data_IF_536921504490
#
_entry.id   IF_536921504490
#
_cell.length_a   1.000
_cell.length_b   1.000
_cell.length_c   1.000
_cell.angle_alpha   90.00
_cell.angle_beta   90.00
_cell.angle_gamma   90.00
#
_symmetry.space_group_name_H-M   'P 1'
#
loop_
_entity.id
_entity.type
_entity.pdbx_description
1 polymer ?
#
# COMPACT_ATOMS: atom_id res chain seq x y z
N UNK A 1 15.06 52.53 -0.57
CA UNK A 1 13.58 52.50 0.20
C UNK A 1 13.44 50.99 -0.44
N UNK A 2 13.95 49.74 1.13
CA UNK A 2 14.95 48.53 0.62
C UNK A 2 14.01 47.46 0.33
N UNK A 3 14.67 46.71 -0.28
CA UNK A 3 14.16 45.37 -0.73
C UNK A 3 14.28 44.46 0.23
N UNK A 4 12.87 44.09 0.77
CA UNK A 4 13.08 43.06 1.95
C UNK A 4 13.73 41.73 1.46
N UNK A 5 15.03 40.97 1.70
CA UNK A 5 15.19 39.73 2.00
C UNK A 5 14.04 39.17 2.74
N UNK A 6 14.11 37.60 2.21
CA UNK A 6 13.53 36.31 2.89
C UNK A 6 14.19 35.61 4.01
N UNK A 7 13.73 35.99 5.03
CA UNK A 7 14.60 35.47 6.48
C UNK A 7 14.14 33.80 6.70
N UNK A 8 15.87 33.22 6.90
CA UNK A 8 15.24 31.83 6.70
C UNK A 8 14.83 31.26 7.75
N UNK A 9 13.81 30.82 7.75
CA UNK A 9 13.01 29.78 8.75
C UNK A 9 13.60 28.64 9.53
N UNK A 10 13.92 29.02 10.89
CA UNK A 10 14.35 28.65 11.72
C UNK A 10 14.40 26.87 11.96
N UNK A 11 15.22 25.97 11.40
CA UNK A 11 15.45 24.36 11.84
C UNK A 11 14.78 24.19 13.55
N UNK A 12 14.05 23.35 13.86
CA UNK A 12 13.38 22.69 15.00
C UNK A 12 12.58 21.48 14.59
N UNK A 13 13.64 20.59 14.63
CA UNK A 13 13.14 18.92 14.54
C UNK A 13 12.72 18.62 15.72
N UNK A 14 11.55 18.68 15.77
CA UNK A 14 10.90 17.49 17.29
C UNK A 14 9.92 16.50 16.39
N UNK A 15 9.88 15.13 17.19
CA UNK A 15 8.90 14.27 16.78
C UNK A 15 7.78 14.61 16.63
N UNK A 16 6.52 15.26 15.37
CA UNK A 16 5.70 14.74 15.53
C UNK A 16 5.46 13.93 15.08
N UNK A 17 4.58 12.87 15.58
CA UNK A 17 4.03 12.20 15.25
C UNK A 17 2.85 12.60 14.17
N UNK A 18 2.57 12.17 13.07
CA UNK A 18 1.58 12.49 12.50
C UNK A 18 0.34 11.62 12.83
N UNK A 19 -0.39 12.41 12.87
CA UNK A 19 -2.00 12.71 13.37
C UNK A 19 -2.93 11.82 12.57
N UNK A 20 -3.87 11.60 12.29
CA UNK A 20 -4.81 10.72 11.60
C UNK A 20 -4.69 11.32 10.16
N UNK A 21 -4.07 10.96 9.18
CA UNK A 21 -4.11 11.52 7.96
C UNK A 21 -5.91 11.25 7.32
N UNK A 22 -6.56 12.45 6.64
CA UNK A 22 -7.49 12.12 6.10
C UNK A 22 -7.32 11.59 5.11
N UNK A 23 -7.97 10.72 4.37
CA UNK A 23 -8.00 10.51 2.80
C UNK A 23 -9.10 11.12 2.13
N UNK A 24 -9.15 11.58 1.06
CA UNK A 24 -9.49 12.30 -0.43
C UNK A 24 -9.11 11.95 -1.73
N UNK A 25 -10.48 12.18 -2.41
CA UNK A 25 -10.22 12.70 -3.95
C UNK A 25 -9.26 13.90 -3.90
N UNK A 26 -8.34 13.74 -5.18
CA UNK A 26 -8.08 14.58 -5.50
C UNK A 26 -8.30 15.35 -5.98
N UNK A 27 -8.79 16.80 -6.26
CA UNK A 27 -9.15 18.14 -7.46
C UNK A 27 -8.09 17.98 -8.63
N UNK A 28 -9.20 17.58 -9.82
CA UNK A 28 -7.94 18.04 -10.74
C UNK A 28 -6.98 19.04 -10.77
N UNK A 29 -7.30 19.99 -10.58
CA UNK A 29 -6.42 21.36 -10.16
C UNK A 29 -5.07 20.39 -9.34
N UNK A 30 -4.97 19.60 -8.05
CA UNK A 30 -4.39 19.21 -7.63
C UNK A 30 -3.36 18.19 -8.51
N UNK A 31 -4.17 17.81 -9.26
CA UNK A 31 -3.06 16.34 -10.24
C UNK A 31 -1.45 16.51 -10.81
N UNK A 32 -1.30 18.09 -10.47
CA UNK A 32 0.12 18.48 -10.77
C UNK A 32 1.10 18.38 -9.82
N UNK A 33 0.53 19.29 -8.12
CA UNK A 33 1.15 18.92 -7.00
C UNK A 33 1.20 17.10 -6.86
N UNK A 34 0.62 16.32 -7.05
CA UNK A 34 0.33 15.13 -6.73
C UNK A 34 1.48 14.01 -7.37
N UNK A 35 1.39 14.66 -9.04
CA UNK A 35 2.25 13.68 -9.75
C UNK A 35 4.01 14.70 -9.27
N UNK A 36 4.30 15.72 -9.09
CA UNK A 36 5.62 16.31 -8.18
C UNK A 36 6.07 15.49 -6.64
N UNK A 37 5.23 15.03 -5.74
CA UNK A 37 5.15 14.35 -4.98
C UNK A 37 4.88 12.86 -5.02
N UNK A 38 4.68 12.13 -6.60
CA UNK A 38 4.79 10.82 -6.64
C UNK A 38 6.04 10.40 -7.16
N UNK A 39 6.80 11.39 -7.90
CA UNK A 39 8.05 11.90 -8.73
C UNK A 39 8.83 11.83 -7.37
N UNK A 40 9.02 12.42 -6.36
CA UNK A 40 9.90 12.78 -5.47
C UNK A 40 10.36 11.56 -4.46
N UNK A 41 8.80 10.34 -4.20
CA UNK A 41 8.73 9.63 -3.50
C UNK A 41 9.18 8.36 -4.12
N UNK A 42 8.49 8.11 -5.41
CA UNK A 42 8.56 6.47 -6.25
C UNK A 42 10.16 6.91 -6.82
N UNK A 43 10.29 7.80 -7.74
CA UNK A 43 11.69 7.93 -8.81
C UNK A 43 13.00 8.16 -7.71
N UNK A 44 12.99 9.09 -7.17
CA UNK A 44 14.00 10.45 -6.75
C UNK A 44 14.39 10.10 -5.78
N UNK A 45 13.53 8.74 -4.39
CA UNK A 45 14.18 8.41 -3.01
C UNK A 45 15.14 8.00 -3.18
N UNK A 46 15.57 7.46 -4.00
CA UNK A 46 17.32 6.72 -3.96
C UNK A 46 17.87 7.40 -4.58
N UNK A 47 17.56 8.34 -5.11
CA UNK A 47 19.01 9.32 -5.95
C UNK A 47 19.98 10.44 -4.71
N UNK A 48 20.86 10.23 -4.55
CA UNK A 48 21.84 11.11 -3.77
C UNK A 48 22.48 12.19 -4.60
N UNK A 49 22.47 11.57 -6.11
CA UNK A 49 23.33 13.08 -6.65
C UNK A 49 22.34 14.48 -6.91
N UNK A 50 22.40 15.60 -6.07
CA UNK A 50 21.54 16.63 -6.15
C UNK A 50 20.97 16.82 -7.70
N UNK A 51 22.44 17.11 -8.54
CA UNK A 51 22.04 17.62 -9.87
C UNK A 51 21.43 16.79 -10.79
N UNK A 52 21.78 15.23 -10.56
CA UNK A 52 20.42 14.42 -11.47
C UNK A 52 19.58 14.50 -11.08
N UNK A 53 19.01 14.18 -9.21
CA UNK A 53 17.75 14.39 -8.80
C UNK A 53 16.89 15.93 -9.54
N UNK A 54 17.44 16.90 -9.49
CA UNK A 54 17.07 18.50 -9.90
C UNK A 54 16.72 18.13 -11.51
N UNK A 55 17.54 17.61 -12.33
CA UNK A 55 17.49 17.54 -13.76
C UNK A 55 16.20 16.69 -13.99
N UNK A 56 16.46 15.16 -13.65
CA UNK A 56 15.19 14.09 -13.52
C UNK A 56 13.86 14.59 -13.22
N UNK A 57 13.79 15.58 -12.08
CA UNK A 57 12.78 15.72 -11.65
C UNK A 57 11.87 16.62 -12.36
N UNK A 58 12.45 17.74 -13.05
CA UNK A 58 11.63 18.60 -14.46
C UNK A 58 10.66 18.16 -15.34
N UNK A 59 11.66 16.80 -15.91
CA UNK A 59 10.76 15.83 -17.07
C UNK A 59 10.21 15.07 -16.21
N UNK A 60 10.47 14.19 -15.20
CA UNK A 60 9.51 13.48 -15.03
C UNK A 60 8.16 13.87 -14.39
N UNK A 61 7.77 14.98 -13.58
CA UNK A 61 7.16 15.30 -13.08
C UNK A 61 6.37 15.95 -13.92
N UNK A 62 6.78 16.66 -15.78
CA UNK A 62 6.04 16.71 -16.52
C UNK A 62 4.96 15.95 -17.23
N UNK A 63 6.08 14.47 -17.30
CA UNK A 63 5.68 13.70 -18.22
C UNK A 63 4.38 12.71 -16.98
N UNK A 64 4.51 12.54 -15.70
CA UNK A 64 3.56 12.17 -14.84
C UNK A 64 2.44 12.95 -14.48
N UNK A 65 2.78 14.05 -14.48
CA UNK A 65 1.35 15.28 -14.35
C UNK A 65 0.37 14.69 -15.48
N UNK A 66 1.47 14.80 -17.50
CA UNK A 66 0.35 14.31 -18.39
C UNK A 66 -0.07 13.12 -18.05
N UNK A 67 0.48 12.16 -17.18
CA UNK A 67 -0.35 10.77 -17.65
C UNK A 67 -1.34 11.06 -16.37
N UNK A 68 -1.11 11.52 -15.09
CA UNK A 68 -2.31 11.40 -14.25
C UNK A 68 -3.66 12.38 -14.42
N UNK A 69 -3.55 13.62 -15.50
CA UNK A 69 -4.40 14.15 -15.84
C UNK A 69 -5.17 13.62 -16.60
N UNK A 70 -4.29 12.44 -17.65
CA UNK A 70 -4.99 11.61 -18.40
C UNK A 70 -6.10 10.54 -17.87
N UNK A 71 -5.09 10.04 -16.89
CA UNK A 71 -5.95 8.50 -16.03
C UNK A 71 -6.82 9.08 -14.77
N UNK A 72 -6.57 10.20 -14.45
CA UNK A 72 -7.56 10.33 -13.54
C UNK A 72 -8.25 11.37 -12.97
N UNK A 73 -8.24 12.24 -14.34
CA UNK A 73 -9.02 13.82 -14.77
C UNK A 73 -10.58 13.47 -15.10
N UNK A 74 -10.78 11.89 -15.35
CA UNK A 74 -12.53 11.78 -15.74
C UNK A 74 -13.30 11.53 -14.24
N UNK A 75 -14.35 11.16 -14.61
CA UNK A 75 -15.25 10.87 -13.67
C UNK A 75 -15.47 9.47 -13.15
N UNK A 76 -14.76 8.45 -14.29
CA UNK A 76 -14.75 7.19 -13.92
C UNK A 76 -13.20 7.12 -13.05
N UNK A 77 -12.51 7.45 -12.90
CA UNK A 77 -11.05 7.36 -12.27
C UNK A 77 -11.08 8.04 -11.04
N UNK A 78 -9.70 7.86 -10.45
CA UNK A 78 -9.79 8.90 -8.98
C UNK A 78 -8.15 8.92 -8.70
N UNK A 79 -7.61 9.92 -7.95
CA UNK A 79 -6.33 9.50 -7.56
C UNK A 79 -6.62 10.41 -6.29
N UNK A 80 -6.17 9.73 -5.53
CA UNK A 80 -6.85 9.39 -4.07
C UNK A 80 -5.58 10.00 -2.54
N UNK A 81 -5.56 10.95 -2.29
CA UNK A 81 -4.76 11.70 -1.32
C UNK A 81 -4.53 11.48 0.08
N UNK A 82 -3.68 11.26 0.68
CA UNK A 82 -3.48 11.38 2.34
C UNK A 82 -2.86 12.65 2.24
N UNK A 83 -3.44 13.58 3.41
CA UNK A 83 -3.23 14.52 4.32
C UNK A 83 -2.70 14.66 5.57
N UNK A 84 -1.45 14.93 6.02
CA UNK A 84 -1.34 15.14 7.35
C UNK A 84 -2.20 16.38 8.01
N UNK A 85 -1.94 16.73 9.40
CA UNK A 85 -3.13 17.15 10.37
C UNK A 85 -2.66 18.85 9.94
N UNK A 86 -1.54 18.81 9.39
CA UNK A 86 -1.14 20.56 8.34
C UNK A 86 -1.72 21.15 6.93
N UNK A 87 -2.16 19.63 6.77
CA UNK A 87 -2.49 19.75 5.25
C UNK A 87 -1.61 19.80 4.02
N UNK A 88 -0.22 18.85 4.65
CA UNK A 88 0.39 18.55 4.04
C UNK A 88 0.60 16.69 2.86
N UNK A 89 0.61 17.06 1.76
CA UNK A 89 0.39 16.02 1.34
C UNK A 89 1.61 14.56 1.74
N UNK A 90 1.12 13.76 2.16
CA UNK A 90 1.92 12.18 2.35
C UNK A 90 1.41 11.20 2.08
N UNK A 91 0.93 10.91 0.71
CA UNK A 91 0.34 9.62 0.36
C UNK A 91 -0.90 9.71 -0.68
N UNK A 92 -0.51 9.08 -2.19
CA UNK A 92 -1.30 9.08 -3.07
C UNK A 92 -1.84 7.84 -3.78
N UNK A 93 -3.20 7.00 -4.03
CA UNK A 93 -3.14 6.18 -5.08
C UNK A 93 -4.17 6.60 -5.66
N UNK A 94 -3.81 5.74 -7.43
CA UNK A 94 -4.60 6.26 -8.62
C UNK A 94 -5.55 4.70 -8.49
N UNK A 95 -6.63 4.98 -8.99
CA UNK A 95 -7.64 3.89 -9.35
C UNK A 95 -8.40 4.78 -10.79
N UNK A 96 -8.30 3.72 -11.52
CA UNK A 96 -8.44 3.55 -13.34
C UNK A 96 -8.89 2.52 -13.86
N UNK A 97 -10.11 2.09 -14.94
CA UNK A 97 -10.13 1.32 -15.90
C UNK A 97 -8.73 1.29 -16.92
N UNK A 98 -8.20 0.16 -16.68
CA UNK A 98 -7.56 -0.16 -17.81
C UNK A 98 -7.22 -1.95 -18.35
N UNK A 99 -6.51 -1.98 -19.42
CA UNK A 99 -6.16 -3.58 -19.20
C UNK A 99 -5.43 -4.02 -19.18
N UNK A 100 -5.11 -5.28 -18.77
CA UNK A 100 -3.47 -5.81 -18.46
C UNK A 100 -3.55 -6.91 -19.22
N UNK A 101 -2.25 -6.84 -19.75
CA UNK A 101 -1.80 -7.93 -20.44
C UNK A 101 -1.81 -9.55 -19.44
N UNK A 102 -1.91 -10.40 -20.30
CA UNK A 102 -2.23 -11.70 -19.55
C UNK A 102 -1.97 -12.61 -20.35
N UNK A 103 -1.01 -13.84 -20.11
CA UNK A 103 -0.33 -14.65 -21.07
C UNK A 103 -1.40 -15.80 -22.14
N UNK A 104 -2.84 -15.69 -21.51
CA UNK A 104 -3.69 -16.34 -22.18
C UNK A 104 -5.09 -15.66 -22.63
N UNK A 105 -5.39 -15.80 -23.73
CA UNK A 105 -7.09 -14.98 -24.14
C UNK A 105 -8.02 -15.24 -22.64
N UNK A 106 -8.03 -16.32 -22.42
CA UNK A 106 -8.87 -16.96 -21.10
C UNK A 106 -8.32 -15.78 -19.24
N UNK A 107 -7.05 -15.59 -19.73
CA UNK A 107 -7.50 -15.02 -18.56
C UNK A 107 -7.26 -13.04 -18.14
N UNK A 108 -6.92 -12.71 -19.06
CA UNK A 108 -7.37 -11.05 -19.03
C UNK A 108 -7.88 -10.46 -20.67
N UNK A 109 -9.09 -10.25 -20.74
CA UNK A 109 -9.65 -9.06 -21.48
C UNK A 109 -10.89 -8.31 -21.35
N UNK A 110 -10.46 -7.27 -20.32
CA UNK A 110 -12.06 -6.35 -19.53
C UNK A 110 -11.11 -5.13 -19.23
N UNK A 111 -11.62 -4.06 -19.13
CA UNK A 111 -11.07 -3.22 -18.24
C UNK A 111 -11.31 -3.44 -16.80
N UNK A 112 -10.24 -3.94 -16.18
CA UNK A 112 -10.62 -3.52 -14.57
C UNK A 112 -10.27 -2.04 -14.11
N UNK A 113 -10.69 -2.64 -12.90
CA UNK A 113 -10.32 -1.50 -11.74
C UNK A 113 -8.97 -1.32 -11.47
N UNK A 114 -8.06 -0.86 -11.81
CA UNK A 114 -6.54 -0.68 -11.79
C UNK A 114 -6.59 0.07 -10.53
N UNK A 115 -5.69 -0.54 -9.69
CA UNK A 115 -5.23 0.03 -8.30
C UNK A 115 -3.35 0.69 -9.37
N UNK A 116 -3.13 1.78 -8.97
CA UNK A 116 -1.77 2.00 -9.55
C UNK A 116 -0.97 3.33 -8.78
N UNK A 117 -0.07 3.26 -8.92
CA UNK A 117 0.30 4.90 -8.17
C UNK A 117 0.60 5.36 -6.94
N UNK A 118 0.72 4.09 -5.85
CA UNK A 118 0.84 4.21 -4.82
C UNK A 118 1.90 4.50 -3.91
N UNK A 119 2.21 5.67 -3.39
CA UNK A 119 3.35 6.36 -3.28
C UNK A 119 3.06 6.63 -1.53
N UNK A 120 4.11 6.56 -0.77
CA UNK A 120 3.67 7.13 0.52
C UNK A 120 4.97 7.91 1.17
N UNK A 121 5.01 9.10 1.31
CA UNK A 121 6.63 9.73 2.07
C UNK A 121 6.85 9.29 2.96
N UNK A 122 8.02 8.98 2.78
CA UNK A 122 8.88 8.44 3.90
C UNK A 122 8.60 8.31 5.57
N UNK A 123 8.39 9.78 5.63
CA UNK A 123 7.66 10.49 7.26
C UNK A 123 6.93 9.49 7.50
N UNK A 124 5.55 8.72 6.60
CA UNK A 124 4.49 8.45 6.70
C UNK A 124 4.57 6.92 6.55
N UNK A 125 5.30 6.45 6.57
CA UNK A 125 5.97 4.66 6.32
C UNK A 125 5.70 4.16 7.50
N UNK A 126 5.70 3.35 7.55
CA UNK A 126 5.38 2.21 8.69
C UNK A 126 4.21 2.30 10.07
N UNK A 127 3.40 3.30 9.74
CA UNK A 127 2.33 4.20 10.21
C UNK A 127 0.73 3.70 9.55
N UNK A 128 1.08 2.71 8.66
CA UNK A 128 -0.11 2.13 8.35
C UNK A 128 -1.08 3.05 7.12
N UNK A 129 -0.12 4.01 6.68
CA UNK A 129 -1.03 5.18 5.71
C UNK A 129 -1.19 4.45 4.33
N UNK A 130 -0.08 3.86 4.16
CA UNK A 130 -0.69 2.88 2.44
C UNK A 130 -1.67 1.76 2.89
N UNK A 131 -2.08 0.87 4.08
CA UNK A 131 -2.86 0.09 4.46
C UNK A 131 -4.75 1.39 4.20
N UNK A 132 -5.04 2.67 4.73
CA UNK A 132 -5.65 3.64 4.75
C UNK A 132 -5.61 4.16 3.15
N UNK A 133 -5.04 4.38 2.65
CA UNK A 133 -4.90 4.61 0.97
C UNK A 133 -5.84 3.49 0.42
N UNK A 134 -4.96 2.41 0.62
CA UNK A 134 -5.54 0.94 -0.17
C UNK A 134 -7.09 0.49 0.27
N UNK A 135 -7.29 0.72 1.47
CA UNK A 135 -8.78 0.47 1.73
C UNK A 135 -9.74 1.56 1.30
N UNK A 136 -9.28 2.97 0.44
CA UNK A 136 -9.85 3.96 0.13
C UNK A 136 -9.99 4.01 -0.93
N UNK A 137 -9.32 2.97 -1.75
CA UNK A 137 -9.12 2.48 -3.39
C UNK A 137 -10.49 1.55 -3.32
N UNK A 138 -9.86 0.20 -2.38
CA UNK A 138 -10.74 -0.66 -2.48
C UNK A 138 -12.30 -0.11 -2.18
N UNK A 139 -12.58 0.66 -1.21
CA UNK A 139 -13.98 1.50 -1.42
C UNK A 139 -14.15 2.06 -2.83
N UNK A 140 -13.47 3.15 -2.93
CA UNK A 140 -14.11 3.63 -4.23
C UNK A 140 -14.69 2.15 -5.54
N UNK A 141 -13.57 1.41 -5.21
CA UNK A 141 -13.83 0.39 -6.42
C UNK A 141 -15.50 -0.55 -6.01
N UNK A 142 -15.49 -0.38 -5.33
CA UNK A 142 -16.42 -0.85 -4.67
C UNK A 142 -18.11 0.06 -4.64
N UNK A 143 -17.67 1.23 -4.10
CA UNK A 143 -18.56 1.83 -4.39
C UNK A 143 -18.90 3.29 -5.06
N UNK A 144 -17.96 3.65 -6.20
CA UNK A 144 -18.31 4.17 -6.81
C UNK A 144 -17.92 3.96 -8.45
N UNK A 145 -17.29 3.04 -8.46
CA UNK A 145 -16.90 2.13 -10.01
C UNK A 145 -18.06 0.87 -9.82
N UNK A 146 -18.42 0.23 -8.64
CA UNK A 146 -19.72 -0.82 -8.41
C UNK A 146 -19.02 -1.74 -9.23
N UNK A 147 -17.62 -2.38 -9.33
CA UNK A 147 -17.05 -3.17 -9.51
C UNK A 147 -16.43 -3.96 -8.12
N UNK A 148 -16.55 -5.89 -8.29
CA UNK A 148 -16.40 -6.56 -7.35
C UNK A 148 -14.69 -7.38 -7.21
N UNK A 149 -14.14 -6.32 -8.12
CA UNK A 149 -12.48 -6.89 -8.31
C UNK A 149 -11.49 -5.83 -8.18
N UNK A 150 -10.71 -5.77 -7.43
CA UNK A 150 -9.31 -4.78 -7.88
C UNK A 150 -8.07 -6.05 -8.36
N UNK A 151 -7.60 -4.75 -9.15
CA UNK A 151 -6.32 -5.36 -9.77
C UNK A 151 -5.13 -4.61 -9.53
N UNK A 152 -3.88 -4.83 -9.30
CA UNK A 152 -2.93 -4.41 -9.17
C UNK A 152 -1.36 -4.43 -10.05
N UNK A 153 -0.49 -4.16 -10.68
CA UNK A 153 0.89 -4.32 -10.80
C UNK A 153 2.00 -4.50 -9.62
N UNK A 154 2.70 -5.14 -9.62
CA UNK A 154 3.59 -5.03 -8.98
C UNK A 154 5.33 -5.34 -9.14
N UNK A 155 5.99 -4.93 -9.45
CA UNK A 155 7.72 -5.94 -9.77
C UNK A 155 7.58 -6.39 -8.69
N UNK A 156 8.02 -7.45 -8.90
CA UNK A 156 8.27 -8.83 -8.34
C UNK A 156 10.00 -8.48 -7.05
N UNK A 157 10.67 -7.55 -7.62
CA UNK A 157 11.49 -6.89 -6.77
C UNK A 157 11.05 -6.19 -5.79
N UNK A 158 9.35 -5.41 -5.94
CA UNK A 158 9.18 -4.36 -4.51
C UNK A 158 8.89 -5.62 -3.20
N UNK A 159 9.49 -6.01 -3.03
CA UNK A 159 9.36 -7.02 -1.59
C UNK A 159 8.47 -6.23 -0.72
N UNK A 160 9.03 -4.92 -0.62
CA UNK A 160 7.57 -4.47 0.68
C UNK A 160 6.44 -4.11 -0.25
N UNK A 161 5.92 -3.59 -0.67
CA UNK A 161 4.91 -3.60 -1.76
C UNK A 161 4.11 -4.65 -1.80
N UNK A 162 4.50 -5.69 -1.87
CA UNK A 162 4.35 -7.59 -2.34
C UNK A 162 3.47 -7.59 -0.66
N UNK A 163 4.29 -7.88 0.09
CA UNK A 163 4.18 -8.34 1.52
C UNK A 163 2.97 -6.54 1.79
N UNK A 164 3.15 -5.70 1.04
CA UNK A 164 1.62 -5.00 1.62
C UNK A 164 0.63 -5.97 1.34
N UNK A 165 0.62 -6.02 -0.17
CA UNK A 165 -0.80 -6.67 -0.81
C UNK A 165 -1.13 -7.78 -0.30
N UNK A 166 -0.43 -8.30 -0.43
CA UNK A 166 -0.60 -10.20 0.07
C UNK A 166 -1.12 -10.07 1.94
N UNK A 167 -0.70 -9.09 2.43
CA UNK A 167 -1.57 -8.79 4.13
C UNK A 167 -2.99 -7.95 3.55
N UNK A 168 -2.75 -7.60 2.58
CA UNK A 168 -4.47 -6.99 2.32
C UNK A 168 -5.20 -7.94 1.98
N UNK A 169 -5.10 -9.47 1.72
CA UNK A 169 -5.62 -10.12 0.58
C UNK A 169 -5.75 -10.40 -0.89
N UNK A 170 -5.08 -9.30 -1.34
CA UNK A 170 -4.63 -9.43 -2.95
C UNK A 170 -3.62 -10.76 -3.14
N UNK A 171 -3.88 -11.74 -4.26
CA UNK A 171 -3.41 -12.73 -4.44
C UNK A 171 -2.60 -12.39 -5.78
N UNK A 172 -1.97 -13.18 -6.12
CA UNK A 172 -1.26 -13.61 -7.39
C UNK A 172 -1.94 -14.43 -8.27
N UNK A 173 -1.87 -13.67 -9.77
CA UNK A 173 -2.70 -14.46 -10.48
C UNK A 173 -1.86 -15.11 -11.64
N UNK A 174 -1.18 -14.09 -12.71
CA UNK A 174 -0.18 -14.56 -13.62
C UNK A 174 1.41 -13.26 -13.18
N UNK A 175 1.98 -13.54 -14.09
CA UNK A 175 3.66 -12.54 -13.96
C UNK A 175 3.37 -11.91 -15.30
N UNK A 176 3.77 -10.63 -15.89
CA UNK A 176 3.91 -10.08 -17.67
C UNK A 176 5.38 -10.13 -17.25
N UNK A 177 5.97 -10.55 -18.32
CA UNK A 177 7.94 -10.72 -18.37
C UNK A 177 8.00 -9.67 -19.37
N UNK A 178 7.29 -8.98 -19.77
CA UNK A 178 7.67 -7.90 -21.03
C UNK A 178 7.20 -6.62 -20.17
N UNK A 179 6.84 -6.79 -19.12
CA UNK A 179 6.68 -5.70 -18.95
C UNK A 179 8.11 -4.56 -18.10
N UNK A 180 7.93 -3.15 -18.53
CA UNK A 180 9.08 -2.30 -18.24
C UNK A 180 8.84 -1.50 -17.15
N UNK A 181 9.54 -0.96 -16.56
CA UNK A 181 9.84 0.35 -15.54
C UNK A 181 10.20 1.55 -16.01
N UNK A 182 10.11 2.47 -15.26
CA UNK A 182 11.23 3.93 -15.32
C UNK A 182 11.77 3.55 -14.35
N UNK A 183 13.46 3.79 -14.28
CA UNK A 183 14.38 3.90 -13.41
C UNK A 183 15.53 4.89 -13.70
N UNK A 184 15.62 5.70 -12.80
CA UNK A 184 16.50 6.61 -12.64
C UNK A 184 18.11 6.32 -12.76
N UNK A 185 19.14 6.38 -13.39
CA UNK A 185 20.45 5.30 -13.35
C UNK A 185 21.68 6.70 -14.00
N UNK A 186 22.03 7.46 -12.96
CA UNK A 186 23.08 8.31 -13.59
C UNK A 186 23.07 9.87 -13.99
N UNK A 187 21.93 10.24 -13.46
CA UNK A 187 21.27 11.23 -13.98
C UNK A 187 20.12 11.30 -15.50
N UNK A 188 19.61 9.49 -15.49
CA UNK A 188 18.74 9.51 -16.50
C UNK A 188 17.87 8.76 -16.58
N UNK A 189 16.57 8.81 -17.11
CA UNK A 189 15.41 8.26 -17.23
C UNK A 189 15.52 6.90 -18.08
N UNK A 190 15.77 5.81 -17.71
CA UNK A 190 16.04 4.34 -18.45
C UNK A 190 14.52 3.52 -18.08
N UNK A 191 13.78 2.78 -19.06
CA UNK A 191 13.57 1.74 -19.25
C UNK A 191 14.15 0.55 -18.77
N UNK A 192 13.63 0.07 -18.11
CA UNK A 192 14.24 -1.12 -17.73
C UNK A 192 12.99 -2.88 -17.67
N UNK A 193 13.71 -3.56 -17.88
CA UNK A 193 12.66 -4.51 -17.95
C UNK A 193 12.54 -5.43 -16.43
N UNK A 194 11.36 -5.42 -16.17
CA UNK A 194 10.61 -5.91 -14.78
C UNK A 194 10.14 -6.85 -15.08
N UNK A 195 9.98 -8.32 -13.92
CA UNK A 195 8.80 -8.75 -14.23
C UNK A 195 7.89 -8.67 -13.15
N UNK A 196 7.03 -7.68 -13.84
CA UNK A 196 5.74 -7.37 -12.99
C UNK A 196 4.52 -8.71 -12.56
N UNK A 197 4.43 -8.48 -11.25
CA UNK A 197 3.18 -9.76 -11.00
C UNK A 197 1.77 -8.77 -10.76
N UNK A 198 1.14 -9.73 -11.59
CA UNK A 198 -0.40 -9.31 -11.34
C UNK A 198 -1.19 -10.07 -9.91
N UNK A 199 -1.73 -8.69 -9.01
CA UNK A 199 -2.17 -9.40 -8.09
C UNK A 199 -3.87 -9.01 -7.69
N UNK A 200 -4.64 -9.50 -7.58
CA UNK A 200 -5.70 -9.18 -7.57
C UNK A 200 -6.90 -9.61 -6.03
N UNK A 201 -7.88 -9.12 -6.04
CA UNK A 201 -8.34 -9.14 -5.04
C UNK A 201 -10.10 -8.99 -4.83
N UNK A 202 -10.78 -9.75 -3.97
CA UNK A 202 -12.00 -9.39 -4.49
C UNK A 202 -12.50 -8.40 -3.51
N UNK A 203 -13.15 -7.06 -4.01
CA UNK A 203 -13.43 -5.98 -3.03
C UNK A 203 -15.03 -6.01 -2.70
N UNK A 204 -16.15 -6.94 -3.06
CA UNK A 204 -17.30 -7.01 -2.82
C UNK A 204 -17.81 -6.69 -1.65
N UNK A 205 -16.98 -6.88 -0.57
CA UNK A 205 -17.57 -6.90 0.62
C UNK A 205 -17.97 -8.12 1.41
N UNK A 206 -19.17 -9.12 0.18
CA UNK A 206 -19.37 -9.94 0.70
C UNK A 206 -18.49 -11.49 1.53
N UNK A 207 -19.18 -11.82 2.59
CA UNK A 207 -18.85 -13.08 3.43
C UNK A 207 -17.77 -13.99 2.43
N UNK A 208 -18.35 -14.17 1.22
CA UNK A 208 -17.63 -15.01 0.27
C UNK A 208 -16.45 -14.28 0.29
N UNK A 209 -16.22 -13.11 -0.30
CA UNK A 209 -15.41 -12.34 -0.27
C UNK A 209 -14.06 -12.54 0.56
N UNK A 210 -14.86 -12.19 1.97
CA UNK A 210 -14.02 -12.29 3.41
C UNK A 210 -13.51 -13.57 3.34
N UNK A 211 -14.02 -15.10 2.77
CA UNK A 211 -13.22 -16.14 2.99
C UNK A 211 -12.55 -15.97 1.73
N UNK A 212 -12.59 -15.65 1.13
CA UNK A 212 -11.84 -15.88 -0.79
C UNK A 212 -10.45 -15.21 -0.23
N UNK A 213 -10.53 -13.56 0.62
CA UNK A 213 -9.37 -13.02 0.83
C UNK A 213 -8.73 -13.50 2.12
N UNK A 214 -9.14 -14.33 2.76
CA UNK A 214 -8.12 -14.59 3.49
C UNK A 214 -6.49 -15.69 3.55
N UNK A 215 -5.82 -15.01 4.55
CA UNK A 215 -4.26 -16.40 3.93
C UNK A 215 -4.43 -17.62 4.92
N UNK A 216 -3.88 -18.56 4.71
CA UNK A 216 -3.82 -19.78 5.10
C UNK A 216 -3.16 -19.81 6.46
N UNK A 217 -2.46 -18.53 6.60
CA UNK A 217 -1.84 -18.49 8.30
C UNK A 217 -3.70 -17.76 9.35
N UNK A 218 -4.42 -17.21 8.92
CA UNK A 218 -5.60 -16.57 9.38
C UNK A 218 -6.65 -17.74 9.76
N UNK A 219 -7.05 -18.53 8.34
CA UNK A 219 -7.56 -19.83 8.48
C UNK A 219 -7.29 -20.38 9.78
N UNK A 220 -5.89 -21.19 10.04
CA UNK A 220 -5.02 -22.23 10.98
C UNK A 220 -5.52 -21.04 12.21
N UNK A 221 -5.15 -19.60 12.47
CA UNK A 221 -5.53 -19.49 13.40
C UNK A 221 -6.90 -19.50 14.02
N UNK A 222 -7.89 -18.46 12.98
CA UNK A 222 -9.21 -19.39 13.35
C UNK A 222 -9.39 -20.56 13.60
N UNK A 223 -9.27 -21.49 13.07
CA UNK A 223 -9.29 -22.75 13.63
C UNK A 223 -8.66 -23.24 14.95
N UNK A 224 -7.36 -22.61 15.18
CA UNK A 224 -6.58 -22.92 16.79
C UNK A 224 -7.34 -22.23 17.63
N UNK A 225 -7.99 -20.84 17.42
CA UNK A 225 -8.92 -20.05 18.12
C UNK A 225 -10.53 -21.13 18.26
N UNK A 226 -11.08 -21.30 17.72
CA UNK A 226 -12.69 -22.38 17.44
C UNK A 226 -12.19 -23.82 18.50
N UNK A 227 -10.97 -24.35 17.97
CA UNK A 227 -10.74 -25.99 18.98
C UNK A 227 -10.20 -25.20 19.77
N UNK A 228 -9.28 -24.40 20.39
CA UNK A 228 -9.64 -23.82 21.89
C UNK A 228 -10.88 -23.58 22.77
N UNK A 229 -11.76 -22.74 22.04
CA UNK A 229 -13.56 -22.29 22.13
C UNK A 229 -13.90 -24.18 22.41
N UNK A 230 -13.62 -24.91 21.49
CA UNK A 230 -14.59 -25.87 21.71
C UNK A 230 -14.03 -27.16 23.07
N UNK A 231 -12.65 -26.64 23.48
CA UNK A 231 -11.74 -27.27 24.33
C UNK A 231 -11.31 -26.72 25.41
N UNK A 232 -12.36 -25.14 25.92
CA UNK A 232 -12.21 -24.30 27.11
C UNK A 232 -12.49 -25.19 28.45
N UNK A 233 -13.45 -26.21 28.14
CA UNK A 233 -14.14 -26.41 29.30
C UNK A 233 -12.91 -28.31 29.47
N UNK A 234 -12.35 -29.11 28.55
CA UNK A 234 -11.46 -30.22 28.59
C UNK A 234 -10.39 -29.30 29.18
N UNK A 235 -9.67 -28.25 28.62
CA UNK A 235 -8.24 -27.96 29.17
C UNK A 235 -8.21 -27.38 30.16
N UNK A 236 -9.54 -26.94 30.97
CA UNK A 236 -9.34 -26.25 32.38
C UNK A 236 -9.40 -27.58 33.10
N UNK A 237 -10.19 -28.72 32.75
CA UNK A 237 -9.78 -30.37 33.37
C UNK A 237 -8.21 -30.77 33.42
N UNK A 238 -7.58 -30.85 31.90
CA UNK A 238 -6.35 -30.84 32.01
C UNK A 238 -5.12 -30.18 33.23
N UNK A 239 -5.56 -28.89 33.51
CA UNK A 239 -5.12 -27.95 33.96
C UNK A 239 -4.48 -28.33 35.94
N UNK A 240 -6.04 -28.75 36.09
CA UNK A 240 -6.33 -29.08 37.74
C UNK A 240 -4.85 -29.82 38.11
N UNK A 241 -4.80 -31.11 37.51
CA UNK A 241 -3.56 -32.37 37.70
C UNK A 241 -2.53 -31.46 37.94
N UNK A 242 -2.36 -30.87 36.99
CA UNK A 242 -0.48 -30.11 36.41
C UNK A 242 -0.43 -29.23 37.58
N UNK A 243 -1.59 -28.60 38.03
CA UNK A 243 -1.12 -27.57 39.40
C UNK A 243 -1.19 -28.25 40.71
N UNK A 244 -1.86 -29.36 41.09
CA UNK A 244 -1.59 -30.45 42.04
C UNK A 244 -0.22 -30.37 42.25
N UNK A 245 0.37 -31.47 41.11
CA UNK A 245 1.64 -31.90 40.89
C UNK A 245 2.93 -31.13 41.29
N UNK A 246 2.55 -29.42 40.74
CA UNK A 246 3.17 -28.39 41.18
C UNK A 246 3.32 -28.26 42.81
N UNK A 247 2.02 -27.85 43.45
CA UNK A 247 2.57 -27.65 44.50
C UNK A 247 3.12 -28.70 45.35
N UNK A 248 2.72 -30.18 44.96
CA UNK A 248 3.31 -31.07 45.74
C UNK A 248 4.95 -31.19 45.19
N UNK A 249 5.44 -30.60 44.20
CA UNK A 249 7.03 -30.74 43.83
C UNK A 249 7.34 -29.87 44.59
N UNK A 250 6.56 -28.32 45.21
CA UNK A 250 6.94 -27.10 45.52
C UNK A 250 7.36 -27.38 47.54
N UNK A 251 6.14 -28.53 47.44
CA UNK A 251 6.15 -28.91 49.22
C UNK A 251 7.00 -30.08 49.08
N UNK A 252 7.64 -30.87 48.48
CA UNK A 252 8.67 -31.77 48.25
C UNK A 252 9.90 -31.12 48.56
N UNK A 253 10.40 -30.09 48.13
CA UNK A 253 11.62 -29.30 48.66
C UNK A 253 11.99 -29.28 49.63
N UNK A 254 12.87 -30.10 50.49
CA UNK A 254 12.93 -29.43 51.88
C UNK A 254 13.95 -28.06 51.65
N UNK A 255 13.69 -27.20 53.18
CA UNK A 255 13.86 -25.61 53.01
C UNK A 255 15.12 -26.29 53.46
N UNK A 256 16.64 -25.36 53.14
CA UNK A 256 17.85 -25.42 53.44
C UNK A 256 18.35 -25.66 55.05
#
# INVERSE_FOLDING_TARGET
RDCARPQPRREVAAAAGVRAAGVRRAERGELRAVAGFFVEEFFLGRTTDPTDRARCFKSLCADQSRDFSRRYGTSDSAMLIAEDADGELIGCVGVNFGRVPAPDESSADGPFALVANLAVARRGRRRGLAKKLMAAAEAFVREDLEEEEAILLVDQKNVPARRLYERLGYKRRWADPDAKALEVVDGSVVAQPVLNLCMRKNVSGSAGALVENLRWQDVALLAAIVAGVAWRDRLAELADPLSRLLDELVTAIPAP
#
